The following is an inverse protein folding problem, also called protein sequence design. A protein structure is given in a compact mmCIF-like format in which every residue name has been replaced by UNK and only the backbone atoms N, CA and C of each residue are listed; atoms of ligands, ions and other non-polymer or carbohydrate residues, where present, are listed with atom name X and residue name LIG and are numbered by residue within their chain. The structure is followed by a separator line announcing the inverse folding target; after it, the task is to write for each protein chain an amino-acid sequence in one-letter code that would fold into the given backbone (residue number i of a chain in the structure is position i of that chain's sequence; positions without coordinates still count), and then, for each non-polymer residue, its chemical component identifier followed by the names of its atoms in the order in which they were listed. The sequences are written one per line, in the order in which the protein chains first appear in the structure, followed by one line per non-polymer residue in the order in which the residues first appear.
data_IF_281618028183
#
_entry.id   IF_281618028183
#
_cell.length_a   1.000
_cell.length_b   1.000
_cell.length_c   1.000
_cell.angle_alpha   90.00
_cell.angle_beta   90.00
_cell.angle_gamma   90.00
#
_symmetry.space_group_name_H-M   'P 1'
#
loop_
_entity.id
_entity.type
_entity.pdbx_description
1 polymer ?
#
# COMPACT_ATOMS: atom_id res chain seq x y z
N UNK A 1 3.52 17.13 -0.91
CA UNK A 1 2.80 15.87 -0.55
C UNK A 1 2.36 15.21 -1.64
N UNK A 2 2.74 13.73 -1.34
CA UNK A 2 2.59 12.86 -2.75
C UNK A 2 1.57 11.81 -2.08
N UNK A 3 0.44 11.24 -2.52
CA UNK A 3 -0.33 10.20 -1.77
C UNK A 3 -0.50 9.25 -2.94
N UNK A 4 -0.33 8.03 -2.19
CA UNK A 4 0.15 6.64 -3.06
C UNK A 4 -1.46 5.47 -2.45
N UNK A 5 -2.12 5.67 -2.96
CA UNK A 5 -3.09 4.22 -2.50
C UNK A 5 -2.03 2.90 -2.52
N UNK A 6 -2.76 1.77 -1.59
CA UNK A 6 -1.77 0.70 -1.22
C UNK A 6 -1.74 -0.44 -3.10
N UNK A 7 -0.90 -0.81 -3.21
CA UNK A 7 -1.41 -2.08 -4.05
C UNK A 7 -2.15 -3.13 -4.03
N UNK A 8 -2.87 -3.61 -4.84
CA UNK A 8 -4.17 -4.44 -5.40
C UNK A 8 -3.72 -5.66 -3.96
N UNK A 9 -5.17 -6.09 -3.52
CA UNK A 9 -4.67 -7.32 -2.18
C UNK A 9 -6.03 -7.98 -2.63
N UNK A 10 -5.65 -9.36 -1.80
CA UNK A 10 -6.92 -10.03 -2.09
C UNK A 10 -8.12 -10.01 -2.09
N UNK A 11 -8.57 -8.81 -1.32
CA UNK A 11 -9.69 -8.56 -0.85
C UNK A 11 -10.32 -7.54 -2.48
N UNK A 12 -9.44 -6.92 -3.19
CA UNK A 12 -9.57 -6.55 -4.36
C UNK A 12 -10.03 -7.50 -4.97
N UNK A 13 -9.01 -8.36 -5.60
CA UNK A 13 -9.40 -9.48 -6.45
C UNK A 13 -11.07 -9.99 -6.27
N UNK A 14 -11.32 -11.05 -5.20
CA UNK A 14 -12.25 -11.07 -5.06
C UNK A 14 -13.37 -9.86 -4.93
N UNK A 15 -13.58 -9.38 -4.48
CA UNK A 15 -14.59 -8.24 -4.47
C UNK A 15 -14.63 -7.57 -6.23
N UNK A 16 -13.62 -7.49 -6.58
CA UNK A 16 -13.79 -6.92 -7.99
C UNK A 16 -14.44 -7.75 -9.12
N UNK A 17 -14.23 -9.15 -8.61
CA UNK A 17 -14.86 -9.98 -9.58
C UNK A 17 -16.54 -10.28 -9.08
N UNK A 18 -16.55 -10.64 -7.80
CA UNK A 18 -18.09 -11.00 -7.16
C UNK A 18 -19.29 -9.45 -6.71
N UNK A 19 -18.23 -8.43 -6.61
CA UNK A 19 -18.69 -7.33 -6.31
C UNK A 19 -19.16 -7.93 -4.45
N UNK A 20 -19.13 -9.05 -3.90
CA UNK A 20 -19.32 -9.53 -2.76
C UNK A 20 -18.47 -9.39 -1.95
N UNK A 21 -18.65 -9.05 -0.13
CA UNK A 21 -17.51 -8.93 0.41
C UNK A 21 -16.93 -10.37 0.47
N UNK A 22 -15.46 -10.42 0.29
CA UNK A 22 -15.48 -11.54 1.07
C UNK A 22 -14.85 -12.18 2.15
N UNK A 23 -15.23 -10.89 3.31
CA UNK A 23 -14.79 -11.60 4.79
C UNK A 23 -13.22 -11.80 4.93
N UNK A 24 -12.20 -11.20 4.00
CA UNK A 24 -10.78 -10.67 4.15
C UNK A 24 -10.60 -9.56 5.35
N UNK A 25 -10.59 -9.63 6.42
CA UNK A 25 -10.49 -8.90 7.22
C UNK A 25 -9.20 -7.63 7.22
N UNK A 26 -8.22 -8.10 6.96
CA UNK A 26 -6.73 -7.32 6.38
C UNK A 26 -6.22 -8.23 5.26
N UNK A 27 -6.61 -7.96 4.36
CA UNK A 27 -5.73 -8.65 3.03
C UNK A 27 -4.72 -8.17 3.08
N UNK A 28 -4.15 -9.05 2.37
CA UNK A 28 -2.29 -8.95 2.24
C UNK A 28 -2.46 -8.11 0.64
N UNK A 29 -1.16 -8.02 0.26
CA UNK A 29 -1.13 -7.63 -1.03
C UNK A 29 -1.17 -8.99 -1.98
N UNK A 30 -1.61 -8.59 -2.99
CA UNK A 30 -1.12 -9.92 -4.03
C UNK A 30 0.17 -9.69 -4.70
N UNK A 31 0.40 -10.21 -5.45
CA UNK A 31 1.54 -10.32 -6.54
C UNK A 31 2.06 -9.70 -7.06
N UNK A 32 1.12 -9.39 -7.96
CA UNK A 32 0.69 -7.61 -8.90
C UNK A 32 0.66 -6.52 -8.13
N UNK A 33 -0.10 -6.72 -6.66
CA UNK A 33 0.06 -5.40 -5.93
C UNK A 33 1.63 -5.41 -5.07
N UNK A 34 2.01 -6.05 -5.00
CA UNK A 34 3.84 -6.20 -4.63
C UNK A 34 4.35 -5.56 -6.00
N UNK A 35 4.09 -5.95 -7.47
CA UNK A 35 4.23 -5.45 -8.36
C UNK A 35 4.52 -3.64 -9.00
N UNK A 36 3.17 -3.60 -8.70
CA UNK A 36 2.71 -2.23 -8.16
C UNK A 36 3.35 -1.40 -8.00
N UNK A 37 3.90 -1.76 -6.03
CA UNK A 37 4.26 -0.90 -5.36
C UNK A 37 5.82 -0.32 -5.96
N UNK A 38 6.44 -1.66 -5.88
CA UNK A 38 7.90 -1.64 -6.75
C UNK A 38 7.93 -1.03 -7.89
N UNK A 39 6.99 -0.60 -9.12
CA UNK A 39 6.68 0.29 -10.00
C UNK A 39 6.61 1.91 -9.46
N UNK A 40 6.03 1.57 -8.29
CA UNK A 40 5.35 3.33 -7.72
C UNK A 40 6.61 3.67 -7.42
N UNK A 41 7.37 3.10 -6.31
CA UNK A 41 8.75 3.22 -5.85
C UNK A 41 9.83 4.04 -6.95
N UNK A 42 9.90 3.12 -7.95
CA UNK A 42 10.92 3.62 -9.39
C UNK A 42 10.27 5.22 -9.87
N UNK A 43 9.06 5.09 -9.79
CA UNK A 43 8.64 6.70 -10.19
C UNK A 43 8.84 7.54 -8.92
N UNK A 44 8.60 7.17 -7.74
CA UNK A 44 8.77 8.23 -6.59
C UNK A 44 10.52 8.81 -6.51
N UNK A 45 10.99 7.73 -6.92
CA UNK A 45 12.72 7.51 -6.72
C UNK A 45 13.34 8.58 -7.39
N UNK A 46 12.48 9.75 -8.29
CA UNK A 46 12.91 10.77 -8.94
C UNK A 46 12.25 12.06 -8.88
N UNK A 47 11.28 12.25 -7.63
CA UNK A 47 10.45 13.10 -7.02
C UNK A 47 11.19 13.58 -5.94
N UNK A 48 12.19 12.90 -4.96
CA UNK A 48 12.64 12.48 -3.50
C UNK A 48 11.42 12.49 -2.85
N UNK A 49 11.46 12.46 -1.43
CA UNK A 49 10.64 12.23 -0.24
C UNK A 49 11.52 12.52 1.26
N UNK A 50 11.39 12.39 2.41
CA UNK A 50 12.10 12.53 3.52
C UNK A 50 11.78 11.29 4.42
N UNK A 51 10.03 10.89 4.57
CA UNK A 51 9.94 9.56 5.24
C UNK A 51 8.16 9.43 4.75
N UNK A 52 8.29 7.82 4.61
CA UNK A 52 6.93 7.45 4.61
C UNK A 52 6.08 7.10 5.27
N UNK A 53 4.51 8.01 5.14
CA UNK A 53 3.75 7.21 6.02
C UNK A 53 2.60 6.34 5.48
N UNK A 54 1.76 5.25 6.33
CA UNK A 54 0.73 4.86 6.26
C UNK A 54 -0.05 4.58 7.29
N UNK A 55 -1.24 3.79 6.77
CA UNK A 55 -2.40 3.64 7.52
C UNK A 55 -1.86 1.84 8.23
N UNK A 56 -2.46 1.61 9.31
CA UNK A 56 -2.24 0.23 9.95
C UNK A 56 -2.65 -0.96 9.02
N UNK A 57 -3.04 -0.80 8.00
CA UNK A 57 -3.74 -1.98 7.19
C UNK A 57 -2.15 -2.66 7.09
N UNK A 58 -2.59 -4.23 6.83
CA UNK A 58 -1.47 -5.03 6.38
C UNK A 58 -1.04 -4.70 4.86
N UNK A 59 -2.02 -4.11 4.19
CA UNK A 59 -1.59 -3.50 2.58
C UNK A 59 -0.67 -2.22 2.57
N UNK A 60 -1.27 -1.54 3.46
CA UNK A 60 -0.89 -0.64 3.05
C UNK A 60 0.27 -0.37 3.54
N UNK A 61 0.85 -1.28 4.68
CA UNK A 61 2.21 -1.30 5.24
C UNK A 61 2.76 -2.05 4.45
N UNK A 62 2.81 -2.58 3.79
CA UNK A 62 3.53 -3.95 2.78
C UNK A 62 3.86 -2.79 1.65
N UNK A 63 3.20 -2.10 1.02
CA UNK A 63 3.04 -1.22 0.03
C UNK A 63 4.02 0.12 0.40
N UNK A 64 4.12 0.57 1.51
CA UNK A 64 4.91 1.37 1.85
C UNK A 64 6.57 0.76 2.54
N UNK A 65 6.56 -0.47 3.22
CA UNK A 65 7.59 -1.14 3.20
C UNK A 65 8.44 -1.44 1.57
N UNK A 66 7.54 -1.72 0.67
CA UNK A 66 8.40 -1.81 -0.66
C UNK A 66 9.06 -0.61 -0.85
N UNK A 67 7.81 0.60 -0.86
CA UNK A 67 8.44 1.91 -1.72
C UNK A 67 9.80 2.60 -0.42
N UNK A 68 9.34 2.26 0.83
CA UNK A 68 10.71 3.00 1.94
C UNK A 68 11.50 2.10 1.39
N UNK A 69 12.10 1.08 1.48
CA UNK A 69 13.17 0.01 0.97
C UNK A 69 13.83 0.72 0.20
N UNK A 70 13.09 0.82 -1.49
CA UNK A 70 13.74 1.39 -2.45
C UNK A 70 14.06 2.84 -2.42
N UNK A 71 13.50 3.70 -1.62
CA UNK A 71 13.98 4.99 -1.16
C UNK A 71 15.37 5.16 -0.23
N UNK A 72 15.45 4.37 0.92
CA UNK A 72 15.89 4.17 1.99
C UNK A 72 15.55 5.03 2.76
N UNK A 73 14.44 5.22 2.94
CA UNK A 73 13.25 6.23 4.27
C UNK A 73 12.89 5.50 5.34
N UNK A 74 12.50 6.20 6.20
CA UNK A 74 11.82 5.45 6.98
C UNK A 74 10.65 5.57 7.05
N UNK A 75 9.96 4.51 7.76
CA UNK A 75 8.79 4.36 7.67
C UNK A 75 7.46 4.57 9.16
N UNK A 76 6.87 5.51 8.72
CA UNK A 76 6.01 5.45 9.94
C UNK A 76 4.25 5.22 9.50
N UNK A 77 4.06 4.61 11.05
CA UNK A 77 2.33 4.03 10.99
C UNK A 77 1.69 5.16 11.78
N UNK A 78 0.33 5.64 10.87
CA UNK A 78 -0.28 6.35 11.68
C UNK A 78 -1.50 6.13 11.62
N UNK A 79 -2.41 5.86 12.53
CA UNK A 79 -3.90 5.10 12.44
C UNK A 79 -5.05 6.47 11.62
N UNK A 80 -4.53 8.02 12.06
CA UNK A 80 -5.03 9.10 10.95
C UNK A 80 -5.16 8.89 9.89
N UNK A 81 -4.61 8.01 9.12
CA UNK A 81 -4.59 7.68 7.24
C UNK A 81 -5.17 6.90 7.13
N UNK A 82 -6.13 6.20 8.36
CA UNK A 82 -6.75 5.14 8.14
C UNK A 82 -7.90 5.40 6.77
N UNK A 83 -8.25 4.08 6.30
CA UNK A 83 -9.28 4.08 5.36
C UNK A 83 -10.75 4.31 6.24
N UNK A 84 -11.72 5.24 6.20
CA UNK A 84 -12.99 5.72 6.84
C UNK A 84 -13.55 4.34 6.91
N UNK A 85 -14.26 3.73 8.16
CA UNK A 85 -15.81 2.16 8.19
C UNK A 85 -16.91 2.57 7.99
#
# INVERSE_FOLDING_TARGET
MILVRHGQSEFNVVYGKTRQDPGIRDPELTKLGREQATQAARILRRMGGHKVICSPYRRAIQTATIIAEALGLAIAVDPGVGERA
#
